data_IF_882239944703
#
_entry.id   IF_882239944703
#
_cell.length_a   1.000
_cell.length_b   1.000
_cell.length_c   1.000
_cell.angle_alpha   90.00
_cell.angle_beta   90.00
_cell.angle_gamma   90.00
#
_symmetry.space_group_name_H-M   'P 1'
#
loop_
_entity.id
_entity.type
_entity.pdbx_description
1 polymer ?
#
# COMPACT_ATOMS: atom_id res chain seq x y z
N UNK A 1 -35.69 45.29 55.37
CA UNK A 1 -36.19 43.74 54.55
C UNK A 1 -34.89 43.93 52.94
N UNK A 2 -34.07 42.73 53.52
CA UNK A 2 -33.14 43.00 52.05
C UNK A 2 -33.31 42.12 50.86
N UNK A 3 -33.11 43.27 50.04
CA UNK A 3 -33.37 42.72 48.52
C UNK A 3 -32.17 42.13 48.24
N UNK A 4 -32.09 40.61 47.63
CA UNK A 4 -30.79 39.75 47.00
C UNK A 4 -30.98 40.06 45.71
N UNK A 5 -30.04 40.83 45.56
CA UNK A 5 -30.06 41.00 43.59
C UNK A 5 -29.07 39.61 43.70
N UNK A 6 -29.97 38.44 42.19
CA UNK A 6 -29.56 37.20 41.96
C UNK A 6 -28.22 37.69 40.56
N UNK A 7 -27.14 37.01 40.93
CA UNK A 7 -26.24 37.46 39.65
C UNK A 7 -25.91 36.39 38.78
N UNK A 8 -26.98 36.82 37.45
CA UNK A 8 -26.35 35.43 36.30
C UNK A 8 -25.13 35.66 35.71
N UNK A 9 -24.25 34.43 36.07
CA UNK A 9 -23.18 34.03 36.06
C UNK A 9 -23.38 34.07 34.40
N UNK A 10 -22.92 34.31 33.46
CA UNK A 10 -22.76 34.05 31.64
C UNK A 10 -21.44 33.11 31.49
N UNK A 11 -21.38 32.33 31.66
CA UNK A 11 -20.30 31.39 31.94
C UNK A 11 -19.83 31.41 29.59
N UNK A 12 -19.01 32.16 29.99
CA UNK A 12 -18.48 32.13 28.36
C UNK A 12 -17.35 31.07 28.30
N UNK A 13 -18.14 29.93 27.34
CA UNK A 13 -17.18 28.61 26.91
C UNK A 13 -16.00 29.53 26.05
N UNK A 14 -14.84 28.93 26.04
CA UNK A 14 -13.79 29.71 25.33
C UNK A 14 -14.25 28.70 24.11
N UNK A 15 -14.06 29.21 23.08
CA UNK A 15 -13.87 28.76 22.01
C UNK A 15 -12.79 28.64 21.43
N UNK A 16 -11.97 27.15 21.48
CA UNK A 16 -11.05 26.79 20.59
C UNK A 16 -11.15 27.20 19.20
N UNK A 17 -10.68 28.45 18.91
CA UNK A 17 -10.05 28.37 17.14
C UNK A 17 -8.70 27.95 16.78
N UNK A 18 -9.31 26.23 16.52
CA UNK A 18 -7.75 25.82 16.06
C UNK A 18 -8.02 26.52 14.47
N UNK A 19 -6.35 27.56 14.86
CA UNK A 19 -6.42 28.44 13.41
C UNK A 19 -5.69 26.40 12.68
N UNK A 20 -5.99 26.98 11.63
CA UNK A 20 -5.09 26.31 10.22
C UNK A 20 -4.38 27.14 9.76
N UNK A 21 -2.87 27.13 9.94
CA UNK A 21 -2.25 27.65 9.45
C UNK A 21 -2.19 27.40 7.70
N UNK A 22 -2.74 28.35 6.40
CA UNK A 22 -2.57 27.45 5.61
C UNK A 22 -0.84 27.05 5.41
N UNK A 23 -0.45 25.74 4.83
CA UNK A 23 0.24 25.16 4.97
C UNK A 23 1.45 25.69 3.36
N UNK A 24 2.97 26.31 3.76
CA UNK A 24 3.25 27.13 2.84
C UNK A 24 3.86 26.22 2.09
N UNK A 25 3.55 26.52 0.62
CA UNK A 25 4.55 25.27 0.07
C UNK A 25 6.01 25.38 -0.24
N UNK A 26 6.95 24.97 -0.27
CA UNK A 26 8.81 25.54 -0.04
C UNK A 26 8.93 24.95 -1.54
N UNK A 27 8.45 23.99 -2.10
CA UNK A 27 9.16 23.36 -3.60
C UNK A 27 8.31 23.50 -4.23
N UNK A 28 7.88 23.62 -5.81
CA UNK A 28 6.77 23.27 -6.94
C UNK A 28 7.47 23.05 -8.04
N UNK A 29 6.74 22.37 -9.00
CA UNK A 29 7.04 21.91 -10.54
C UNK A 29 5.80 22.08 -10.98
N UNK A 30 6.08 22.62 -12.30
CA UNK A 30 5.30 23.06 -12.98
C UNK A 30 5.01 21.73 -14.30
N UNK A 31 3.86 20.97 -14.43
CA UNK A 31 3.67 19.36 -14.99
C UNK A 31 4.39 20.17 -16.52
N UNK A 32 4.66 19.17 -17.03
CA UNK A 32 4.97 19.13 -18.17
C UNK A 32 3.91 17.88 -19.00
N UNK A 33 4.03 18.17 -20.54
CA UNK A 33 3.16 17.06 -21.54
C UNK A 33 3.88 15.47 -21.62
N UNK A 34 2.84 14.55 -20.75
CA UNK A 34 3.17 12.98 -20.64
C UNK A 34 3.85 13.02 -19.44
N UNK A 35 4.11 13.79 -18.79
CA UNK A 35 4.07 13.46 -16.99
C UNK A 35 3.17 12.83 -16.45
N UNK A 36 3.39 11.79 -15.32
CA UNK A 36 2.95 11.04 -14.03
C UNK A 36 3.39 11.60 -12.99
N UNK A 37 2.65 10.88 -11.93
CA UNK A 37 3.48 11.09 -10.14
C UNK A 37 4.68 10.72 -10.46
N UNK A 38 4.63 9.44 -10.87
CA UNK A 38 5.95 8.47 -10.50
C UNK A 38 7.42 9.34 -11.26
N UNK A 39 7.16 9.36 -12.71
CA UNK A 39 8.20 10.48 -13.42
C UNK A 39 8.49 11.24 -12.81
N UNK A 40 7.06 12.45 -12.24
CA UNK A 40 7.48 13.95 -11.41
C UNK A 40 8.43 13.61 -10.16
N UNK A 41 8.08 12.83 -9.34
CA UNK A 41 8.50 12.25 -7.75
C UNK A 41 10.09 11.71 -8.30
N UNK A 42 9.93 10.69 -8.95
CA UNK A 42 11.93 10.62 -9.37
C UNK A 42 12.93 11.71 -10.11
N UNK A 43 11.96 12.16 -10.87
CA UNK A 43 12.75 13.67 -11.44
C UNK A 43 13.64 14.50 -10.34
N UNK A 44 12.18 14.94 -9.57
CA UNK A 44 12.48 16.07 -8.35
C UNK A 44 12.56 15.74 -7.15
N UNK A 45 12.85 14.68 -6.54
CA UNK A 45 13.02 13.98 -5.64
C UNK A 45 12.38 14.05 -4.64
N UNK A 46 10.44 13.67 -4.75
CA UNK A 46 9.59 14.22 -3.67
C UNK A 46 9.14 12.92 -3.98
N UNK A 47 8.64 12.10 -2.78
CA UNK A 47 7.85 11.09 -2.41
C UNK A 47 6.18 11.15 -3.37
N UNK A 48 5.65 9.63 -3.67
CA UNK A 48 4.85 9.87 -4.65
C UNK A 48 3.50 10.05 -3.87
N UNK A 49 4.29 9.62 -2.66
CA UNK A 49 2.95 10.20 -1.61
C UNK A 49 2.80 11.42 -1.29
N UNK A 50 4.22 12.12 -1.17
CA UNK A 50 3.98 13.90 -0.31
C UNK A 50 3.05 14.65 -1.64
N UNK A 51 3.57 14.11 -2.68
CA UNK A 51 3.33 14.49 -3.89
C UNK A 51 1.44 14.56 -3.73
N UNK A 52 0.89 13.48 -3.39
CA UNK A 52 -0.20 13.15 -3.74
C UNK A 52 -0.90 14.03 -2.70
N UNK A 53 -0.63 14.21 -1.44
CA UNK A 53 -1.23 14.75 0.12
C UNK A 53 -0.87 16.02 -0.30
N UNK A 54 0.27 16.74 -0.68
CA UNK A 54 0.46 18.28 -0.99
C UNK A 54 -0.72 19.31 -1.98
N UNK A 55 -0.96 17.78 -3.15
CA UNK A 55 -1.71 18.10 -4.29
C UNK A 55 -3.11 17.39 -3.61
N UNK A 56 -3.95 17.97 -3.18
CA UNK A 56 -5.37 16.94 -2.68
C UNK A 56 -6.68 17.05 -3.99
N UNK A 57 -5.97 17.72 -5.07
CA UNK A 57 -6.93 17.76 -6.74
C UNK A 57 -6.30 16.60 -7.08
N UNK A 58 -4.90 15.92 -7.25
CA UNK A 58 -4.34 14.38 -7.82
C UNK A 58 -5.54 13.25 -6.71
N UNK A 59 -5.75 12.79 -7.98
CA UNK A 59 -6.78 11.79 -7.36
C UNK A 59 -5.99 10.14 -7.72
N UNK A 60 -6.47 9.12 -7.29
CA UNK A 60 -5.34 8.13 -6.71
C UNK A 60 -4.94 7.68 -7.76
N UNK A 61 -5.09 7.70 -9.06
CA UNK A 61 -4.44 7.53 -10.24
C UNK A 61 -3.55 8.23 -10.46
N UNK A 62 -3.32 9.25 -10.47
CA UNK A 62 -2.57 10.13 -11.32
C UNK A 62 -2.48 10.80 -12.27
N UNK A 63 -3.93 10.46 -13.17
CA UNK A 63 -4.15 10.50 -14.40
C UNK A 63 -5.11 12.00 -14.71
N UNK A 64 -5.33 12.74 -13.72
CA UNK A 64 -5.60 14.08 -13.49
C UNK A 64 -4.96 14.76 -14.22
N UNK A 65 -3.50 15.17 -14.16
CA UNK A 65 -2.47 15.67 -14.44
C UNK A 65 -2.71 16.48 -15.49
N UNK A 66 -2.28 17.58 -15.53
CA UNK A 66 -2.38 18.49 -17.01
C UNK A 66 -1.28 19.63 -17.18
N UNK A 67 -0.68 19.27 -18.36
CA UNK A 67 0.23 20.31 -18.76
C UNK A 67 0.31 21.78 -18.24
N UNK A 68 1.49 22.62 -17.55
CA UNK A 68 1.07 24.14 -17.08
C UNK A 68 0.42 23.97 -15.35
N UNK A 69 -0.15 22.70 -15.22
CA UNK A 69 -0.34 22.87 -14.11
C UNK A 69 0.56 23.34 -12.80
N UNK A 70 0.65 23.78 -11.61
CA UNK A 70 1.78 24.12 -11.15
C UNK A 70 0.84 23.12 -9.74
N UNK A 71 2.50 22.57 -9.49
CA UNK A 71 2.00 21.15 -8.42
C UNK A 71 2.92 21.80 -6.61
N UNK A 72 2.55 21.66 -6.04
CA UNK A 72 3.56 21.69 -4.64
C UNK A 72 3.99 20.32 -4.46
N UNK A 73 5.41 20.22 -4.25
CA UNK A 73 6.40 19.32 -4.03
C UNK A 73 6.27 18.99 -2.62
N UNK A 74 6.65 19.73 -1.29
CA UNK A 74 6.05 19.73 -0.26
C UNK A 74 6.16 21.05 0.59
N UNK A 75 5.57 20.68 1.54
CA UNK A 75 5.71 22.39 2.39
C UNK A 75 6.44 22.32 3.65
N UNK A 76 6.59 23.82 3.82
CA UNK A 76 8.20 24.32 4.42
C UNK A 76 8.14 23.72 5.71
N UNK A 77 9.15 22.70 6.70
CA UNK A 77 9.60 22.49 7.24
C UNK A 77 8.62 20.55 7.21
N UNK A 78 8.11 20.14 6.58
CA UNK A 78 8.30 18.81 5.72
C UNK A 78 7.91 18.51 4.66
N UNK A 79 9.01 18.21 3.76
CA UNK A 79 9.49 18.40 2.50
C UNK A 79 10.39 16.66 2.82
N UNK A 80 10.21 15.91 2.53
CA UNK A 80 11.21 14.66 2.41
C UNK A 80 12.21 14.81 1.15
N UNK A 81 12.95 15.45 1.31
CA UNK A 81 14.12 14.94 0.02
C UNK A 81 15.37 13.73 -0.02
N UNK A 82 14.89 13.09 0.84
CA UNK A 82 15.75 11.64 1.22
C UNK A 82 15.00 10.50 0.65
N UNK A 83 14.89 10.28 -1.14
CA UNK A 83 13.44 9.41 -1.28
C UNK A 83 14.55 8.43 -2.09
N UNK A 84 13.66 7.47 -2.41
CA UNK A 84 14.03 5.83 -2.72
C UNK A 84 13.03 5.65 -4.36
N UNK A 85 13.88 5.18 -5.26
CA UNK A 85 12.93 4.59 -6.61
C UNK A 85 12.63 3.27 -6.14
N UNK A 86 11.54 2.79 -5.94
CA UNK A 86 11.49 1.15 -6.06
C UNK A 86 11.45 0.18 -7.01
N UNK A 87 12.22 -0.94 -7.02
CA UNK A 87 12.42 -1.98 -8.13
C UNK A 87 12.34 -2.97 -7.39
N UNK A 88 12.36 -3.88 -9.03
CA UNK A 88 11.81 -5.44 -9.15
C UNK A 88 12.65 -6.09 -7.71
N UNK A 89 11.94 -6.99 -7.30
CA UNK A 89 12.01 -7.56 -6.04
C UNK A 89 12.66 -6.24 -4.65
N UNK A 90 12.33 -5.81 -4.57
CA UNK A 90 12.57 -4.67 -3.49
C UNK A 90 11.49 -5.22 -2.12
N UNK A 91 11.44 -4.97 -1.10
CA UNK A 91 10.84 -5.38 -0.10
C UNK A 91 10.63 -3.79 1.30
N UNK A 92 10.09 -3.71 2.01
CA UNK A 92 10.39 -3.11 2.92
C UNK A 92 11.49 -2.82 3.66
N UNK A 93 11.77 -3.83 3.92
CA UNK A 93 12.91 -4.44 4.90
C UNK A 93 14.04 -4.41 4.19
N UNK A 94 14.18 -4.84 3.16
CA UNK A 94 15.57 -4.48 2.29
C UNK A 94 15.51 -3.06 1.88
N UNK A 95 14.83 -2.15 1.95
CA UNK A 95 14.48 -0.72 1.35
C UNK A 95 14.69 -0.30 2.85
N UNK A 96 14.23 -0.40 4.38
CA UNK A 96 14.88 0.06 5.69
C UNK A 96 16.19 -0.26 5.76
N UNK A 97 16.67 -1.42 5.54
CA UNK A 97 17.97 -1.66 6.08
C UNK A 97 19.08 -1.13 5.07
N UNK A 98 19.08 -1.05 3.93
CA UNK A 98 19.97 -0.45 3.08
C UNK A 98 19.96 1.27 3.08
N UNK A 99 19.34 1.79 3.63
CA UNK A 99 19.04 3.45 4.25
C UNK A 99 19.08 3.65 5.80
N UNK A 100 19.66 2.58 6.77
CA UNK A 100 19.40 2.31 8.23
C UNK A 100 18.65 3.36 8.58
N UNK A 101 17.20 3.35 8.27
CA UNK A 101 15.82 3.45 9.12
C UNK A 101 15.29 2.51 9.64
N UNK A 102 14.23 2.85 10.47
CA UNK A 102 13.25 1.84 11.16
C UNK A 102 12.59 1.89 10.28
N UNK A 103 11.76 0.53 10.14
CA UNK A 103 10.46 0.19 9.75
C UNK A 103 9.30 1.19 9.94
N UNK A 104 8.99 1.09 10.42
CA UNK A 104 8.01 2.26 11.26
C UNK A 104 8.11 3.68 10.97
N UNK A 105 9.60 4.15 10.97
CA UNK A 105 9.86 5.35 9.84
C UNK A 105 9.71 5.44 8.90
N UNK A 106 9.43 4.41 8.01
CA UNK A 106 9.57 4.23 6.81
C UNK A 106 7.95 4.16 6.26
N UNK A 107 7.02 3.55 7.28
CA UNK A 107 5.67 3.53 7.52
C UNK A 107 5.08 4.99 7.58
N UNK A 108 5.51 5.35 8.39
CA UNK A 108 5.02 7.02 9.12
C UNK A 108 5.74 8.22 7.76
N UNK A 109 6.22 8.04 6.95
CA UNK A 109 6.92 8.71 6.14
C UNK A 109 6.41 8.27 4.98
N UNK A 110 5.35 7.41 4.84
CA UNK A 110 4.71 6.44 3.38
C UNK A 110 3.60 5.73 3.93
N UNK A 111 2.43 6.96 4.78
CA UNK A 111 1.22 6.21 5.03
C UNK A 111 0.36 5.59 3.41
N UNK A 112 0.78 5.09 2.60
CA UNK A 112 0.38 4.75 1.59
C UNK A 112 0.56 3.45 1.45
N UNK A 113 2.09 2.73 2.50
CA UNK A 113 2.34 1.48 2.07
C UNK A 113 1.57 0.70 3.35
N UNK A 114 0.72 -0.29 2.71
CA UNK A 114 0.39 -1.02 4.21
C UNK A 114 0.89 -2.30 4.72
N UNK A 115 0.16 -2.62 5.85
CA UNK A 115 1.35 -3.20 6.85
C UNK A 115 1.74 -4.68 6.31
N UNK A 116 1.78 -5.06 5.20
CA UNK A 116 2.08 -6.21 4.77
C UNK A 116 3.13 -5.66 3.76
N UNK A 117 3.11 -4.99 3.57
CA UNK A 117 4.17 -3.97 2.47
C UNK A 117 4.02 -4.91 1.20
N UNK A 118 3.20 -5.11 0.65
CA UNK A 118 2.75 -5.90 -0.66
C UNK A 118 2.06 -5.31 -1.72
N UNK A 119 1.99 -3.69 -1.43
CA UNK A 119 1.53 -2.94 -2.35
C UNK A 119 2.27 -2.07 -3.00
N UNK A 120 3.54 -2.08 -3.04
CA UNK A 120 4.84 -1.74 -3.60
C UNK A 120 4.86 -1.80 -5.02
N UNK A 121 5.09 -0.61 -5.65
CA UNK A 121 5.51 -0.83 -7.44
C UNK A 121 6.24 -0.67 -7.76
N UNK A 122 7.04 -1.11 -9.07
CA UNK A 122 8.35 -0.75 -9.74
C UNK A 122 7.77 0.81 -9.88
N UNK A 123 8.69 1.73 -9.77
CA UNK A 123 8.88 3.25 -10.49
C UNK A 123 8.34 3.98 -9.05
N UNK A 124 7.77 3.65 -8.07
CA UNK A 124 7.09 3.99 -7.06
C UNK A 124 8.23 4.72 -6.04
N UNK A 125 8.02 6.26 -5.77
CA UNK A 125 8.85 6.72 -4.70
C UNK A 125 8.62 6.76 -3.18
N UNK A 126 9.71 6.19 -2.98
CA UNK A 126 9.43 6.38 -1.29
C UNK A 126 10.26 7.57 -0.51
N UNK A 127 9.67 7.66 0.34
CA UNK A 127 10.31 8.88 1.70
C UNK A 127 11.38 7.93 2.38
N UNK A 128 12.42 8.14 2.37
CA UNK A 128 13.64 7.05 3.15
C UNK A 128 14.38 8.02 4.04
N UNK A 129 13.70 9.34 4.45
CA UNK A 129 14.77 9.61 5.37
C UNK A 129 14.69 8.78 6.50
N UNK A 130 15.46 9.44 7.69
CA UNK A 130 15.79 8.79 9.18
C UNK A 130 14.90 9.34 10.08
N UNK A 131 14.35 10.70 9.73
CA UNK A 131 12.89 10.95 10.46
C UNK A 131 11.63 11.18 9.97
N UNK A 132 11.16 10.96 10.98
CA UNK A 132 9.41 11.58 10.50
C UNK A 132 9.31 13.43 9.59
N UNK A 133 9.10 12.86 8.40
CA UNK A 133 9.11 14.62 7.73
C UNK A 133 7.96 14.89 6.93
N UNK A 134 7.04 13.79 6.74
CA UNK A 134 6.14 13.81 5.72
C UNK A 134 4.91 13.89 6.41
N UNK A 135 3.91 14.85 5.81
CA UNK A 135 2.74 15.29 6.70
C UNK A 135 1.51 14.07 6.52
N UNK A 136 1.03 14.05 7.29
CA UNK A 136 -0.27 13.19 7.77
C UNK A 136 -1.00 13.27 7.01
N UNK A 137 -1.65 12.19 5.92
CA UNK A 137 -3.34 12.03 5.34
C UNK A 137 -4.43 13.36 6.12
N UNK A 138 -4.86 14.08 6.05
CA UNK A 138 -5.84 14.94 6.80
C UNK A 138 -6.49 13.90 6.50
N UNK A 139 -7.62 13.85 7.96
CA UNK A 139 -8.45 12.64 8.12
C UNK A 139 -9.31 12.80 7.17
N UNK A 140 -9.74 11.80 6.53
CA UNK A 140 -10.67 11.40 5.54
C UNK A 140 -10.35 11.36 4.17
N UNK A 141 -8.46 11.94 3.49
CA UNK A 141 -8.44 11.28 2.43
C UNK A 141 -7.67 9.82 2.65
N UNK A 142 -8.62 9.31 1.88
CA UNK A 142 -8.02 7.87 1.20
C UNK A 142 -6.83 7.90 0.36
N UNK A 143 -5.53 7.61 1.04
CA UNK A 143 -4.44 7.43 0.39
C UNK A 143 -4.57 6.09 -0.55
N UNK A 144 -4.69 6.02 -1.27
CA UNK A 144 -4.57 4.76 -2.05
C UNK A 144 -3.29 3.79 -1.79
N UNK A 145 -3.83 2.66 -1.47
CA UNK A 145 -3.06 1.71 -0.66
C UNK A 145 -3.10 0.22 -1.65
N UNK A 146 -3.76 0.48 -2.63
CA UNK A 146 -3.08 -0.40 -3.94
C UNK A 146 -2.37 -0.05 -5.25
N UNK A 147 -1.88 -1.36 -5.14
CA UNK A 147 -1.06 -0.75 -6.85
C UNK A 147 -1.77 0.07 -7.78
N UNK A 148 -1.58 0.70 -8.57
CA UNK A 148 -1.81 0.96 -10.01
C UNK A 148 -1.84 0.14 -11.34
N UNK A 149 -2.86 -0.03 -11.67
CA UNK A 149 -3.64 -1.46 -12.67
C UNK A 149 -2.06 -1.57 -13.66
N UNK A 150 -1.74 -0.44 -14.22
CA UNK A 150 -0.51 0.22 -14.87
C UNK A 150 0.64 -0.25 -14.64
N UNK A 151 1.14 -0.41 -13.07
CA UNK A 151 2.11 -0.25 -12.60
C UNK A 151 2.27 -2.20 -12.36
N UNK A 152 3.95 -2.16 -12.07
CA UNK A 152 4.37 -3.72 -12.18
C UNK A 152 4.44 -3.78 -10.68
N UNK A 153 4.01 -4.94 -10.12
CA UNK A 153 3.90 -5.21 -8.44
C UNK A 153 5.39 -5.43 -8.51
N UNK A 154 6.18 -4.57 -7.50
CA UNK A 154 7.67 -4.88 -6.99
C UNK A 154 8.27 -6.57 -6.50
N UNK A 155 7.32 -6.98 -5.29
CA UNK A 155 7.66 -8.49 -5.16
C UNK A 155 6.71 -8.92 -6.07
N UNK A 156 7.64 -10.21 -6.49
CA UNK A 156 6.52 -10.77 -7.52
C UNK A 156 6.16 -12.40 -6.38
N UNK A 157 5.28 -11.80 -5.20
CA UNK A 157 4.47 -12.86 -4.61
C UNK A 157 3.18 -13.51 -6.21
N UNK A 158 3.59 -14.89 -5.72
CA UNK A 158 3.02 -15.58 -6.91
C UNK A 158 1.39 -15.28 -6.44
N UNK A 159 0.75 -14.25 -7.36
CA UNK A 159 -0.58 -14.58 -7.39
C UNK A 159 -0.90 -15.81 -7.93
N UNK A 160 -1.39 -16.46 -7.09
CA UNK A 160 -2.09 -17.87 -7.63
C UNK A 160 -2.59 -17.48 -8.86
N UNK A 161 -2.00 -17.54 -10.06
CA UNK A 161 -2.97 -17.57 -11.25
C UNK A 161 -4.36 -18.53 -11.00
N UNK A 162 -4.85 -17.75 -11.59
CA UNK A 162 -6.74 -17.83 -11.29
C UNK A 162 -6.76 -19.59 -11.36
N UNK A 163 -6.96 -20.58 -10.61
CA UNK A 163 -7.15 -21.64 -10.65
C UNK A 163 -7.42 -21.76 -11.31
N UNK A 164 -7.08 -22.63 -12.50
CA UNK A 164 -7.21 -23.14 -13.72
C UNK A 164 -8.29 -24.09 -13.92
N UNK A 165 -9.73 -23.32 -13.80
CA UNK A 165 -10.77 -24.66 -14.06
C UNK A 165 -10.18 -25.82 -14.65
N UNK A 166 -9.93 -27.05 -14.19
CA UNK A 166 -9.83 -27.98 -14.89
C UNK A 166 -10.90 -28.48 -15.00
N UNK A 167 -11.16 -28.60 -16.38
CA UNK A 167 -12.61 -28.93 -17.07
C UNK A 167 -13.10 -30.30 -16.22
N UNK A 168 -14.15 -30.45 -15.52
CA UNK A 168 -14.37 -31.88 -15.13
C UNK A 168 -14.52 -33.30 -15.83
N UNK A 169 -14.16 -34.12 -15.39
CA UNK A 169 -13.69 -35.43 -15.91
C UNK A 169 -15.29 -35.47 -16.71
N UNK A 170 -15.48 -35.83 -17.74
CA UNK A 170 -16.79 -36.02 -18.79
C UNK A 170 -16.79 -37.06 -18.18
N UNK A 171 -18.09 -37.69 -17.48
CA UNK A 171 -18.73 -38.92 -17.09
C UNK A 171 -18.44 -39.73 -18.39
N UNK A 172 -17.66 -40.91 -17.50
CA UNK A 172 -17.77 -42.16 -18.45
C UNK A 172 -19.11 -43.03 -18.62
N UNK A 173 -19.01 -43.16 -19.76
CA UNK A 173 -20.80 -43.96 -19.57
C UNK A 173 -20.12 -45.10 -19.27
N UNK A 174 -21.23 -45.76 -18.45
CA UNK A 174 -21.71 -46.82 -17.46
C UNK A 174 -21.83 -47.90 -18.39
N UNK A 175 -20.98 -48.62 -18.42
CA UNK A 175 -21.07 -50.16 -18.73
C UNK A 175 -21.84 -50.91 -17.47
N UNK A 176 -22.89 -51.42 -18.00
CA UNK A 176 -23.67 -52.44 -17.62
C UNK A 176 -23.10 -53.98 -17.44
N UNK A 177 -23.28 -54.19 -16.17
CA UNK A 177 -22.40 -55.65 -15.66
C UNK A 177 -22.72 -57.13 -16.74
N UNK A 178 -21.89 -57.27 -16.66
CA UNK A 178 -22.53 -59.08 -16.72
C UNK A 178 -21.56 -59.81 -15.87
N UNK A 179 -22.02 -60.22 -14.67
CA UNK A 179 -21.71 -61.54 -13.48
C UNK A 179 -21.36 -62.44 -14.53
N UNK A 180 -20.31 -63.16 -14.50
CA UNK A 180 -20.13 -64.63 -14.47
C UNK A 180 -18.70 -65.49 -13.92
N UNK A 181 -19.24 -65.98 -12.53
CA UNK A 181 -17.78 -67.15 -12.47
C UNK A 181 -16.99 -66.90 -11.74
N UNK A 182 -17.18 -67.69 -10.70
CA UNK A 182 -15.80 -68.59 -10.05
C UNK A 182 -14.67 -68.79 -10.15
N UNK A 183 -13.62 -68.80 -9.69
CA UNK A 183 -11.84 -69.60 -9.45
C UNK A 183 -11.90 -69.39 -8.13
N UNK A 184 -11.55 -70.90 -7.28
CA UNK A 184 -10.87 -70.57 -6.12
C UNK A 184 -9.23 -70.98 -6.27
N UNK A 185 -8.62 -70.08 -5.61
CA UNK A 185 -7.16 -70.06 -5.75
C UNK A 185 -6.49 -69.56 -4.04
N UNK A 186 -6.20 -70.34 -3.30
CA UNK A 186 -5.04 -69.92 -1.91
C UNK A 186 -3.97 -69.62 -2.83
N UNK A 187 -3.08 -68.89 -2.07
CA UNK A 187 -2.02 -68.58 -1.94
C UNK A 187 -1.08 -67.68 -0.97
N UNK A 188 -1.27 -67.67 0.22
CA UNK A 188 0.16 -67.83 1.16
C UNK A 188 1.10 -66.50 1.30
N UNK A 189 1.32 -66.18 2.53
CA UNK A 189 2.52 -65.83 3.16
C UNK A 189 3.76 -64.50 1.94
N UNK A 190 3.85 -63.79 2.79
CA UNK A 190 5.09 -62.98 3.38
C UNK A 190 5.07 -61.73 3.79
N UNK A 191 5.14 -60.98 5.17
CA UNK A 191 5.94 -61.13 5.95
C UNK A 191 6.78 -59.87 5.48
N UNK A 192 6.24 -58.45 6.20
CA UNK A 192 7.81 -57.99 7.14
C UNK A 192 8.92 -56.85 6.45
N UNK A 193 9.05 -56.02 7.09
CA UNK A 193 8.89 -55.11 7.94
C UNK A 193 9.43 -53.29 7.93
N UNK A 194 7.97 -52.56 8.91
CA UNK A 194 8.48 -51.86 9.80
C UNK A 194 10.61 -50.94 9.68
N UNK A 195 10.20 -49.70 8.95
CA UNK A 195 11.91 -48.93 9.26
C UNK A 195 11.14 -47.76 10.12
N UNK A 196 11.54 -48.37 11.58
CA UNK A 196 12.02 -47.25 12.85
C UNK A 196 13.53 -47.15 12.54
N UNK A 197 13.60 -45.80 13.00
CA UNK A 197 14.70 -44.88 13.00
C UNK A 197 15.64 -44.18 12.17
N UNK A 198 15.75 -42.74 12.30
CA UNK A 198 16.56 -42.16 13.46
C UNK A 198 16.18 -40.74 13.62
#
# INVERSE_FOLDING_TARGET
MFSTAAFLALAALPFLASSAFAQTCDRSYTVQAGDICDSISAANNVSTYQLAACNPSIDATCDNLYAGEVLCLGYQGEDCNTTYVVKLGDDCAAISTAYSINTTVLYENNPQIDAACDNLYVGEVLCVAGTETVVPPPSGSVVPTTIPATATPASATPTAAPAATTPAPSPSPSDDGSDDGTDDGDGDDSNLPYCDEL
#
